data_IF_711473982559
#
_entry.id   IF_711473982559
#
_cell.length_a   1.000
_cell.length_b   1.000
_cell.length_c   1.000
_cell.angle_alpha   90.00
_cell.angle_beta   90.00
_cell.angle_gamma   90.00
#
_symmetry.space_group_name_H-M   'P 1'
#
loop_
_entity.id
_entity.type
_entity.pdbx_description
1 polymer ?
#
# COMPACT_ATOMS: atom_id res chain seq x y z
N UNK A 1 46.45 71.02 -36.63
CA UNK A 1 46.51 71.11 -35.43
C UNK A 1 45.40 71.58 -34.56
N UNK A 2 45.11 70.53 -33.91
CA UNK A 2 44.10 70.58 -32.57
C UNK A 2 43.91 71.50 -31.81
N UNK A 3 42.89 72.40 -31.84
CA UNK A 3 41.95 72.84 -30.38
C UNK A 3 40.63 73.59 -30.92
N UNK A 4 39.63 72.99 -30.94
CA UNK A 4 38.47 73.43 -29.79
C UNK A 4 37.42 72.18 -29.33
N UNK A 5 37.68 72.31 -27.99
CA UNK A 5 36.99 73.67 -27.67
C UNK A 5 35.43 73.59 -27.09
N UNK A 6 35.24 72.78 -26.21
CA UNK A 6 33.60 72.96 -25.18
C UNK A 6 32.47 73.97 -25.79
N UNK A 7 31.60 73.35 -25.92
CA UNK A 7 30.59 74.02 -25.69
C UNK A 7 29.21 73.27 -26.07
N UNK A 8 28.37 72.70 -25.05
CA UNK A 8 27.23 72.89 -24.67
C UNK A 8 26.41 72.48 -26.10
N UNK A 9 25.66 71.71 -26.18
CA UNK A 9 23.77 71.51 -26.47
C UNK A 9 23.70 70.21 -25.46
N UNK A 10 23.46 70.44 -24.07
CA UNK A 10 22.53 69.51 -23.08
C UNK A 10 21.06 69.14 -23.90
N UNK A 11 20.87 68.19 -24.91
CA UNK A 11 19.87 67.74 -24.58
C UNK A 11 19.22 67.38 -23.64
N UNK A 12 18.29 67.47 -22.76
CA UNK A 12 17.92 66.83 -21.97
C UNK A 12 17.06 65.52 -22.20
N UNK A 13 17.92 64.55 -22.40
CA UNK A 13 17.23 63.39 -21.67
C UNK A 13 17.49 63.25 -20.51
N UNK A 14 16.30 63.53 -19.98
CA UNK A 14 15.78 63.17 -18.94
C UNK A 14 15.41 61.47 -19.17
N UNK A 15 16.99 60.90 -19.11
CA UNK A 15 16.41 59.23 -18.33
C UNK A 15 15.48 59.36 -17.65
N UNK A 16 14.68 58.87 -18.00
CA UNK A 16 13.40 58.39 -16.51
C UNK A 16 14.34 57.39 -16.27
N UNK A 17 15.70 56.97 -15.01
CA UNK A 17 15.92 56.09 -14.60
C UNK A 17 14.99 55.67 -13.34
N UNK A 18 13.48 55.57 -13.93
CA UNK A 18 13.23 54.40 -13.55
C UNK A 18 13.41 53.09 -13.06
N UNK A 19 14.15 52.94 -12.16
CA UNK A 19 14.66 52.06 -11.58
C UNK A 19 14.18 50.66 -12.41
N UNK A 20 15.00 50.48 -13.34
CA UNK A 20 13.85 48.84 -13.99
C UNK A 20 14.81 47.71 -12.95
N UNK A 21 14.02 47.52 -12.20
CA UNK A 21 14.29 46.29 -11.49
C UNK A 21 14.96 44.87 -12.16
N UNK A 22 15.63 44.67 -12.07
CA UNK A 22 16.53 43.49 -12.78
C UNK A 22 15.57 42.50 -12.80
N UNK A 23 15.74 41.28 -13.47
CA UNK A 23 15.39 40.12 -13.31
C UNK A 23 15.77 39.40 -11.96
N UNK A 24 17.16 39.44 -11.53
CA UNK A 24 17.31 38.62 -10.61
C UNK A 24 16.98 39.53 -9.24
N UNK A 25 16.82 40.62 -8.92
CA UNK A 25 16.81 41.75 -8.05
C UNK A 25 14.69 41.00 -8.02
N UNK A 26 14.20 40.99 -8.76
CA UNK A 26 12.76 40.72 -8.91
C UNK A 26 12.60 39.53 -8.27
N UNK A 27 13.47 38.13 -8.73
CA UNK A 27 13.00 37.20 -8.13
C UNK A 27 13.77 36.78 -7.07
N UNK A 28 14.72 37.58 -6.28
CA UNK A 28 15.42 37.62 -5.23
C UNK A 28 14.29 38.19 -4.05
N UNK A 29 13.59 39.51 -4.61
CA UNK A 29 12.59 39.82 -3.63
C UNK A 29 11.51 39.07 -3.32
N UNK A 30 10.80 38.45 -4.57
CA UNK A 30 9.93 37.18 -4.47
C UNK A 30 10.07 35.71 -3.45
N UNK A 31 11.44 35.14 -3.97
CA UNK A 31 11.69 34.58 -3.36
C UNK A 31 11.79 35.02 -1.57
N UNK A 32 12.32 35.50 -1.28
CA UNK A 32 11.99 36.38 0.41
C UNK A 32 11.06 36.19 0.73
N UNK A 33 10.06 36.38 -0.41
CA UNK A 33 8.57 36.99 0.31
C UNK A 33 8.07 35.48 0.83
N UNK A 34 8.25 34.62 -0.44
CA UNK A 34 7.80 32.98 -0.80
C UNK A 34 8.06 32.59 0.54
N UNK A 35 9.61 32.67 1.04
CA UNK A 35 10.06 31.73 2.03
C UNK A 35 9.31 32.49 3.27
N UNK A 36 9.45 33.63 3.86
CA UNK A 36 8.95 34.63 4.50
C UNK A 36 7.09 33.71 4.64
N UNK A 37 6.35 33.80 3.81
CA UNK A 37 5.15 32.66 3.63
C UNK A 37 5.62 31.35 4.45
N UNK A 38 6.31 30.61 3.70
CA UNK A 38 6.62 29.09 3.76
C UNK A 38 6.70 28.85 5.08
N UNK A 39 7.54 29.66 5.79
CA UNK A 39 7.80 29.60 7.73
C UNK A 39 6.51 29.97 7.83
N UNK A 40 5.91 30.44 7.87
CA UNK A 40 3.95 30.78 8.61
C UNK A 40 3.06 29.87 8.52
N UNK A 41 3.61 28.49 7.15
CA UNK A 41 3.36 27.12 6.65
C UNK A 41 2.83 26.18 7.95
N UNK A 42 2.12 26.24 9.06
CA UNK A 42 1.72 25.38 10.05
C UNK A 42 2.52 23.71 9.63
N UNK A 43 1.81 23.49 8.58
CA UNK A 43 1.93 21.97 8.12
C UNK A 43 1.88 21.49 7.00
N UNK A 44 3.11 20.76 6.47
CA UNK A 44 2.06 20.07 4.90
C UNK A 44 2.09 18.54 5.12
N UNK A 45 0.97 18.19 4.82
CA UNK A 45 0.61 17.13 4.62
C UNK A 45 0.85 15.84 3.65
N UNK A 46 0.59 16.65 2.18
CA UNK A 46 1.42 15.89 0.86
C UNK A 46 2.04 16.77 0.15
N UNK A 47 2.83 16.00 -0.82
CA UNK A 47 3.34 16.03 -1.72
C UNK A 47 2.14 17.68 -2.65
N UNK A 48 1.33 17.44 -3.12
CA UNK A 48 0.49 17.87 -3.58
C UNK A 48 -0.02 19.15 -2.41
N UNK A 49 -0.04 19.09 -1.19
CA UNK A 49 -0.36 20.35 -0.25
C UNK A 49 0.63 21.07 -0.42
N UNK A 50 2.19 20.89 -0.30
CA UNK A 50 3.30 21.31 -0.46
C UNK A 50 3.25 22.20 -1.77
N UNK A 51 2.73 21.77 -2.88
CA UNK A 51 3.01 22.55 -4.32
C UNK A 51 1.67 23.18 -3.87
N UNK A 52 0.41 22.97 -3.75
CA UNK A 52 -0.61 24.05 -3.51
C UNK A 52 -0.16 25.76 -3.05
N UNK A 53 0.44 25.06 -1.41
CA UNK A 53 1.17 26.13 -0.59
C UNK A 53 1.94 26.87 -1.29
N UNK A 54 3.29 26.21 -1.97
CA UNK A 54 4.65 26.83 -2.64
C UNK A 54 3.77 27.79 -3.10
N UNK A 55 2.78 27.39 -4.26
CA UNK A 55 2.64 28.12 -5.37
C UNK A 55 1.44 29.21 -4.81
N UNK A 56 1.02 29.25 -3.80
CA UNK A 56 0.39 30.33 -3.15
C UNK A 56 0.93 31.10 -2.36
N UNK A 57 2.15 30.84 -1.74
CA UNK A 57 3.37 31.54 -1.07
C UNK A 57 3.72 31.97 -2.55
N UNK A 58 4.42 31.84 -3.14
CA UNK A 58 4.98 32.66 -4.71
C UNK A 58 3.82 33.14 -5.66
N UNK A 59 2.53 33.55 -5.18
CA UNK A 59 1.54 33.79 -5.98
C UNK A 59 2.37 35.52 -6.28
N UNK A 60 2.56 36.08 -7.27
CA UNK A 60 2.90 37.40 -7.68
C UNK A 60 1.60 38.19 -7.49
N UNK A 61 2.00 39.40 -7.43
CA UNK A 61 1.19 40.89 -7.23
C UNK A 61 1.03 41.10 -8.47
N UNK A 62 -0.59 41.76 -8.99
CA UNK A 62 -0.64 42.45 -9.93
C UNK A 62 0.53 43.29 -10.56
N UNK A 63 0.79 43.99 -9.98
CA UNK A 63 2.45 44.77 -10.70
C UNK A 63 3.72 43.73 -10.88
N UNK A 64 4.07 43.07 -9.59
CA UNK A 64 5.03 42.31 -10.36
C UNK A 64 4.76 41.43 -11.56
N UNK A 65 3.31 40.72 -11.72
CA UNK A 65 3.32 40.43 -13.02
C UNK A 65 3.58 41.21 -13.87
N UNK A 66 2.98 42.63 -14.09
CA UNK A 66 3.03 43.26 -15.36
C UNK A 66 4.22 43.44 -15.31
N UNK A 67 5.49 43.66 -14.58
CA UNK A 67 6.66 44.14 -14.54
C UNK A 67 7.84 42.81 -14.97
N UNK A 68 7.01 41.09 -15.14
CA UNK A 68 7.35 39.94 -15.50
C UNK A 68 7.82 39.94 -16.58
N UNK A 69 6.06 40.42 -17.06
CA UNK A 69 5.91 39.98 -18.33
C UNK A 69 6.82 41.10 -19.23
N UNK A 70 6.90 42.51 -19.04
CA UNK A 70 7.98 43.29 -19.45
C UNK A 70 9.24 43.16 -20.36
N UNK A 71 9.78 41.77 -19.44
CA UNK A 71 10.99 41.16 -18.82
C UNK A 71 11.67 40.15 -19.51
N UNK A 72 10.50 38.64 -19.41
CA UNK A 72 10.44 37.40 -19.18
C UNK A 72 8.85 36.78 -19.86
N UNK A 73 8.69 35.53 -19.66
CA UNK A 73 7.65 34.65 -19.44
C UNK A 73 7.35 34.26 -18.18
N UNK A 74 5.98 33.99 -17.84
CA UNK A 74 5.95 33.11 -16.58
C UNK A 74 6.72 32.35 -16.39
N UNK A 75 6.47 31.22 -17.56
CA UNK A 75 7.05 30.13 -17.25
C UNK A 75 8.52 30.42 -17.06
N UNK A 76 9.00 30.65 -17.79
CA UNK A 76 10.66 31.24 -16.98
C UNK A 76 10.94 31.55 -15.99
N UNK A 77 10.02 32.46 -15.59
CA UNK A 77 10.28 33.52 -13.85
C UNK A 77 9.57 32.00 -13.11
N UNK A 78 9.07 31.25 -13.01
CA UNK A 78 8.80 30.23 -12.10
C UNK A 78 9.78 29.25 -12.04
N UNK A 79 10.60 28.98 -13.05
CA UNK A 79 11.92 27.81 -13.42
C UNK A 79 12.81 28.63 -12.29
N UNK A 80 13.26 30.08 -12.41
CA UNK A 80 13.93 30.84 -11.79
C UNK A 80 13.67 30.72 -10.49
N UNK A 81 12.44 31.19 -10.00
CA UNK A 81 11.80 31.31 -8.34
C UNK A 81 12.32 29.59 -7.82
N UNK A 82 12.12 28.72 -8.50
CA UNK A 82 12.01 27.06 -7.94
C UNK A 82 13.34 27.26 -8.31
N UNK A 83 14.49 27.20 -8.34
CA UNK A 83 15.47 26.91 -8.46
C UNK A 83 16.21 27.84 -7.35
N UNK A 84 16.05 28.72 -7.00
CA UNK A 84 16.03 29.64 -5.42
C UNK A 84 15.85 29.68 -4.63
N UNK A 85 14.44 28.52 -4.24
CA UNK A 85 13.81 28.57 -2.98
C UNK A 85 14.09 27.40 -2.55
N UNK A 86 15.16 26.24 -2.85
CA UNK A 86 15.64 25.60 -1.78
C UNK A 86 16.82 26.04 -0.91
N UNK A 87 17.52 26.81 -1.90
CA UNK A 87 18.74 27.44 -1.86
C UNK A 87 19.00 28.87 -0.43
N UNK A 88 17.13 28.99 -1.01
CA UNK A 88 17.11 30.44 -0.15
C UNK A 88 16.63 30.41 0.77
N UNK A 89 16.19 29.22 1.21
CA UNK A 89 14.96 28.93 1.98
C UNK A 89 14.80 27.73 2.78
N UNK A 90 15.31 27.92 4.20
CA UNK A 90 15.69 26.87 5.00
C UNK A 90 14.09 26.18 5.78
N UNK A 91 12.84 27.61 5.57
CA UNK A 91 11.59 26.89 5.85
C UNK A 91 10.99 25.76 4.87
N UNK A 92 12.01 25.82 3.76
CA UNK A 92 11.25 24.84 2.84
C UNK A 92 11.74 23.41 2.91
N UNK A 93 13.07 23.32 2.89
CA UNK A 93 13.73 22.18 3.49
C UNK A 93 13.21 21.31 5.18
N UNK A 94 12.90 22.27 5.74
CA UNK A 94 11.86 21.85 7.39
C UNK A 94 10.80 21.26 6.79
N UNK A 95 9.96 21.94 6.12
CA UNK A 95 9.13 21.37 5.60
C UNK A 95 8.74 19.98 4.88
N UNK A 96 9.90 19.83 3.98
CA UNK A 96 10.05 18.71 3.08
C UNK A 96 10.54 17.80 4.16
N UNK A 97 11.07 18.15 4.92
CA UNK A 97 11.19 16.73 5.87
C UNK A 97 10.21 16.64 6.64
N UNK A 98 9.43 17.40 7.36
CA UNK A 98 8.34 17.18 8.08
C UNK A 98 7.24 16.40 6.90
N UNK A 99 7.26 16.42 5.97
CA UNK A 99 6.65 15.50 4.94
C UNK A 99 7.17 14.23 4.63
N UNK A 100 8.73 14.12 4.39
CA UNK A 100 9.22 13.18 4.61
C UNK A 100 9.20 12.09 5.91
N UNK A 101 8.89 13.08 7.03
CA UNK A 101 8.62 12.38 8.39
C UNK A 101 7.15 11.70 8.76
N UNK A 102 6.06 12.64 8.16
CA UNK A 102 4.93 12.23 8.00
C UNK A 102 4.65 11.13 6.95
N UNK A 103 5.23 10.63 6.13
CA UNK A 103 4.90 8.84 5.11
C UNK A 103 6.01 8.13 5.79
N UNK A 104 6.75 8.32 7.42
CA UNK A 104 7.21 7.47 7.99
C UNK A 104 6.76 7.02 9.44
N UNK A 105 6.35 8.15 9.98
CA UNK A 105 5.57 7.98 10.86
C UNK A 105 3.91 7.68 11.12
N UNK A 106 3.99 6.55 11.96
CA UNK A 106 2.96 5.76 11.97
C UNK A 106 1.82 6.21 13.32
N UNK A 107 2.03 7.45 13.93
CA UNK A 107 1.61 7.91 14.65
C UNK A 107 1.57 9.45 15.32
N UNK A 108 0.05 10.23 14.17
CA UNK A 108 0.00 11.34 14.39
C UNK A 108 -0.45 11.71 16.00
N UNK A 109 0.57 12.25 16.91
CA UNK A 109 0.48 12.76 17.86
C UNK A 109 0.00 14.13 18.09
N UNK A 110 -0.83 14.36 17.63
CA UNK A 110 -1.12 16.40 17.79
C UNK A 110 -2.54 16.21 18.36
N UNK A 111 -3.12 16.73 20.01
CA UNK A 111 -3.90 16.98 20.19
C UNK A 111 -5.43 16.85 19.50
N UNK A 112 -6.08 16.55 20.53
CA UNK A 112 -7.39 15.57 20.50
C UNK A 112 -8.87 15.15 19.57
N UNK A 113 -8.63 13.63 20.13
CA UNK A 113 -9.58 12.70 19.63
C UNK A 113 -11.55 13.75 19.78
N UNK A 114 -11.22 14.28 20.48
CA UNK A 114 -13.01 15.12 20.66
C UNK A 114 -13.36 16.46 19.95
N UNK A 115 -12.08 17.03 18.73
CA UNK A 115 -12.21 18.26 18.23
C UNK A 115 -13.23 18.36 16.43
N UNK A 116 -12.93 17.13 16.25
CA UNK A 116 -13.30 16.94 14.93
C UNK A 116 -14.96 15.64 14.54
N UNK A 117 -14.97 15.38 15.43
CA UNK A 117 -16.38 14.52 15.80
C UNK A 117 -16.93 14.54 14.49
N UNK A 118 -17.92 15.75 14.19
CA UNK A 118 -18.65 16.20 13.40
C UNK A 118 -18.28 15.98 11.90
N UNK A 119 -16.66 16.06 11.68
CA UNK A 119 -16.65 16.46 10.37
C UNK A 119 -16.16 14.86 9.92
N UNK A 120 -15.91 13.76 11.04
CA UNK A 120 -15.47 12.68 10.97
C UNK A 120 -17.20 11.97 10.58
N UNK A 121 -18.07 12.25 11.25
CA UNK A 121 -19.49 11.98 10.97
C UNK A 121 -19.88 12.38 9.58
N UNK A 122 -19.57 13.42 9.10
CA UNK A 122 -20.00 13.81 7.56
C UNK A 122 -18.96 12.88 6.90
N UNK A 123 -18.14 12.87 7.00
CA UNK A 123 -17.15 11.74 5.51
C UNK A 123 -17.48 9.80 6.08
N UNK A 124 -18.04 9.70 7.12
CA UNK A 124 -18.22 8.02 6.87
C UNK A 124 -19.18 8.15 5.75
N UNK A 125 -18.89 7.04 5.13
CA UNK A 125 -19.41 6.10 3.89
C UNK A 125 -18.94 5.61 2.71
N UNK A 126 -19.36 5.62 1.13
CA UNK A 126 -18.74 5.02 0.57
C UNK A 126 -18.58 5.77 -0.56
N UNK A 127 -16.89 5.94 -0.99
CA UNK A 127 -16.48 6.53 -2.61
C UNK A 127 -16.36 5.88 -3.47
N UNK A 128 -16.58 6.28 -4.83
CA UNK A 128 -15.88 5.64 -6.24
C UNK A 128 -14.71 6.55 -6.48
N UNK A 129 -13.72 4.89 -6.54
CA UNK A 129 -12.27 5.89 -6.70
C UNK A 129 -12.17 5.72 -8.35
N UNK A 130 -13.23 6.36 -8.68
CA UNK A 130 -12.84 6.43 -10.63
C UNK A 130 -11.85 6.89 -11.07
N UNK A 131 -10.79 7.53 -10.17
CA UNK A 131 -9.45 7.55 -10.64
C UNK A 131 -8.30 6.67 -10.15
N UNK A 132 -8.36 5.66 -11.12
CA UNK A 132 -7.18 4.24 -10.93
C UNK A 132 -7.37 3.15 -11.75
N UNK A 133 -6.47 2.26 -12.16
CA UNK A 133 -6.98 1.06 -12.69
C UNK A 133 -8.15 1.02 -13.04
N UNK A 134 -9.14 0.55 -14.34
CA UNK A 134 -10.28 0.39 -14.52
C UNK A 134 -10.24 -0.45 -14.97
N UNK A 135 -10.69 -1.39 -13.97
CA UNK A 135 -10.80 -3.00 -14.17
C UNK A 135 -11.88 -2.97 -14.93
N UNK A 136 -12.38 -3.49 -16.41
CA UNK A 136 -13.50 -3.86 -16.76
C UNK A 136 -14.72 -4.73 -15.64
N UNK A 137 -14.14 -5.13 -14.49
CA UNK A 137 -15.15 -5.74 -13.80
C UNK A 137 -15.70 -4.73 -12.68
N UNK A 138 -15.19 -3.50 -12.53
CA UNK A 138 -15.41 -2.09 -11.20
C UNK A 138 -14.54 -1.38 -10.84
N UNK A 139 -15.09 0.13 -10.68
CA UNK A 139 -13.90 1.11 -10.30
C UNK A 139 -13.75 0.50 -8.96
N UNK A 140 -12.42 0.75 -8.30
CA UNK A 140 -12.06 0.75 -6.77
C UNK A 140 -13.05 0.98 -5.94
N UNK A 141 -13.50 1.12 -4.57
CA UNK A 141 -14.18 1.79 -3.66
C UNK A 141 -13.54 1.82 -2.13
N UNK A 142 -13.69 2.77 -1.71
CA UNK A 142 -13.33 3.59 -0.79
C UNK A 142 -14.63 3.63 0.44
N UNK A 143 -14.56 2.89 1.35
CA UNK A 143 -15.54 2.38 2.33
C UNK A 143 -15.09 3.26 3.72
N UNK A 144 -14.97 4.17 4.03
CA UNK A 144 -15.02 5.02 5.97
C UNK A 144 -15.93 4.52 6.66
N UNK A 145 -15.53 3.52 7.80
CA UNK A 145 -16.12 3.63 8.89
C UNK A 145 -16.43 3.72 10.08
N UNK A 146 -17.82 4.10 11.12
CA UNK A 146 -18.09 4.13 12.13
C UNK A 146 -16.68 3.34 12.99
N UNK A 147 -15.59 4.05 13.79
CA UNK A 147 -14.68 3.63 14.38
C UNK A 147 -12.89 3.95 13.72
N UNK A 148 -12.87 4.99 12.93
CA UNK A 148 -11.74 5.37 12.21
C UNK A 148 -11.23 3.85 11.41
N UNK A 149 -11.55 3.07 10.53
CA UNK A 149 -11.77 1.97 9.71
C UNK A 149 -11.76 2.04 8.47
N UNK A 150 -10.84 1.70 6.92
CA UNK A 150 -11.21 1.75 6.05
C UNK A 150 -10.92 0.91 5.27
N UNK A 151 -11.57 0.56 4.29
CA UNK A 151 -11.36 -0.35 3.24
C UNK A 151 -11.25 0.45 1.91
N UNK A 152 -10.27 0.11 1.19
CA UNK A 152 -10.00 -0.22 -0.61
C UNK A 152 -10.02 -1.31 -0.54
N UNK A 153 -11.73 -1.57 -1.91
CA UNK A 153 -11.88 -2.76 -2.45
C UNK A 153 -11.70 -2.60 -3.84
N UNK A 154 -10.88 -3.34 -4.30
CA UNK A 154 -10.64 -3.63 -5.63
C UNK A 154 -11.35 -4.88 -6.13
N UNK A 155 -11.07 -4.76 -7.33
CA UNK A 155 -11.43 -6.65 -8.09
C UNK A 155 -10.65 -7.41 -7.85
N UNK A 156 -9.06 -7.12 -6.86
CA UNK A 156 -8.36 -8.29 -6.38
C UNK A 156 -7.66 -8.09 -5.53
N UNK A 157 -7.96 -7.30 -5.08
CA UNK A 157 -7.29 -6.44 -3.64
C UNK A 157 -7.92 -5.97 -2.56
N UNK A 158 -7.78 -6.25 -1.24
CA UNK A 158 -7.95 -5.58 -0.15
C UNK A 158 -6.90 -4.68 0.46
N UNK A 159 -7.29 -3.06 0.33
CA UNK A 159 -6.53 -2.88 1.23
C UNK A 159 -7.38 -2.56 3.00
N UNK A 160 -7.05 -2.71 3.56
CA UNK A 160 -7.76 -2.55 4.91
C UNK A 160 -6.92 -1.37 5.74
N UNK A 161 -7.08 -0.15 6.93
CA UNK A 161 -6.34 0.84 7.39
C UNK A 161 -7.16 1.08 8.40
N UNK A 162 -6.68 1.89 8.95
CA UNK A 162 -7.33 3.09 10.12
C UNK A 162 -7.12 4.67 9.20
N UNK A 163 -8.28 5.88 9.68
CA UNK A 163 -8.11 6.94 9.28
C UNK A 163 -8.51 8.05 9.70
N UNK A 164 -7.64 9.16 10.31
CA UNK A 164 -8.04 10.30 10.78
C UNK A 164 -8.21 11.56 10.32
N UNK A 165 -9.47 12.71 10.90
CA UNK A 165 -9.12 13.68 10.55
C UNK A 165 -7.85 14.57 11.02
N UNK A 166 -7.43 15.10 10.32
CA UNK A 166 -6.45 16.26 11.15
C UNK A 166 -6.72 17.78 10.20
N UNK A 167 -6.92 18.33 11.91
CA UNK A 167 -7.15 19.98 11.69
C UNK A 167 -8.61 20.63 11.07
N UNK A 168 -9.44 19.37 10.77
CA UNK A 168 -10.82 19.32 10.38
C UNK A 168 -10.78 19.76 8.96
N UNK A 169 -9.62 19.47 8.05
CA UNK A 169 -10.32 19.08 6.69
C UNK A 169 -8.78 18.61 5.62
N UNK A 170 -8.45 17.55 6.61
CA UNK A 170 -7.33 16.27 5.63
C UNK A 170 -8.18 15.32 6.80
N UNK A 171 -8.32 14.39 5.91
CA UNK A 171 -8.19 13.15 5.59
C UNK A 171 -6.81 11.98 5.88
N UNK A 172 -6.20 11.07 6.51
CA UNK A 172 -4.77 11.04 6.98
C UNK A 172 -5.98 9.35 6.34
N UNK A 173 -5.62 8.27 5.67
CA UNK A 173 -5.57 6.88 5.85
C UNK A 173 -3.76 6.53 6.07
N UNK A 174 -3.86 5.10 7.05
CA UNK A 174 -2.95 4.62 7.34
C UNK A 174 -3.36 3.11 7.45
N UNK A 175 -2.96 2.28 6.08
CA UNK A 175 -3.54 1.19 5.81
C UNK A 175 -2.08 0.20 6.76
N UNK A 176 -2.96 -1.03 6.66
CA UNK A 176 -2.39 -1.71 7.81
C UNK A 176 -1.06 -2.65 7.48
N UNK A 177 -0.13 -2.05 7.67
CA UNK A 177 1.10 -2.94 7.09
C UNK A 177 1.21 -3.88 7.44
N UNK A 178 0.78 -5.41 7.04
CA UNK A 178 1.50 -6.64 7.54
C UNK A 178 2.75 -7.12 7.84
N UNK A 179 3.12 -7.71 8.94
CA UNK A 179 4.42 -7.61 9.50
C UNK A 179 5.04 -8.43 8.36
N UNK A 180 4.98 -9.31 7.41
CA UNK A 180 4.93 -10.03 6.57
C UNK A 180 4.75 -10.16 5.29
N UNK A 181 5.08 -10.12 4.30
CA UNK A 181 4.48 -10.95 2.64
C UNK A 181 3.80 -11.52 3.23
N UNK A 182 3.91 -12.89 3.91
CA UNK A 182 3.21 -14.24 3.96
C UNK A 182 2.63 -14.44 5.04
N UNK A 183 1.54 -14.60 4.99
CA UNK A 183 0.84 -15.59 6.23
C UNK A 183 0.60 -17.31 6.17
N UNK A 184 1.19 -17.63 7.03
CA UNK A 184 0.77 -19.47 7.25
C UNK A 184 -0.20 -19.90 8.08
N UNK A 185 -1.02 -20.63 7.88
CA UNK A 185 -1.63 -21.23 8.91
C UNK A 185 -1.78 -22.63 8.53
N UNK A 186 -2.22 -23.74 9.20
CA UNK A 186 -2.03 -25.10 9.65
C UNK A 186 -2.56 -25.53 10.34
N UNK A 187 -2.84 -26.56 10.02
CA UNK A 187 -3.76 -28.01 10.99
C UNK A 187 -3.00 -29.30 10.82
N UNK A 188 -3.67 -29.70 11.51
CA UNK A 188 -3.46 -31.50 11.58
C UNK A 188 -4.40 -31.80 10.65
N UNK A 189 -3.89 -32.78 9.90
CA UNK A 189 -4.37 -33.63 8.67
C UNK A 189 -3.90 -35.26 9.27
N UNK A 190 -5.43 -36.09 9.96
CA UNK A 190 -4.69 -37.59 9.79
C UNK A 190 -4.58 -38.44 8.51
N UNK A 191 -5.22 -38.03 7.50
CA UNK A 191 -5.75 -38.79 6.70
C UNK A 191 -4.64 -38.68 5.35
N UNK A 192 -3.83 -37.78 5.74
CA UNK A 192 -2.01 -37.73 4.89
C UNK A 192 -1.00 -38.11 5.61
N UNK A 193 -0.95 -38.72 6.60
CA UNK A 193 -0.10 -39.75 7.35
C UNK A 193 1.04 -38.91 7.95
N UNK A 194 1.97 -39.02 7.29
CA UNK A 194 3.57 -38.70 7.41
C UNK A 194 3.58 -37.74 6.62
N UNK A 195 2.44 -37.40 5.34
CA UNK A 195 3.20 -36.37 4.46
C UNK A 195 2.50 -35.15 4.92
N UNK A 196 3.33 -33.77 4.12
CA UNK A 196 2.94 -32.46 4.65
C UNK A 196 2.19 -32.20 3.01
N UNK A 197 0.96 -31.49 3.30
CA UNK A 197 0.31 -30.79 2.26
C UNK A 197 0.19 -28.96 1.91
N UNK A 198 0.78 -28.38 0.97
CA UNK A 198 1.14 -27.24 1.30
C UNK A 198 0.11 -26.34 0.22
N UNK A 199 -1.07 -25.63 0.59
CA UNK A 199 -1.54 -24.82 -0.63
C UNK A 199 -1.36 -23.15 -0.49
N UNK A 200 -0.72 -22.92 -2.09
CA UNK A 200 -0.18 -21.08 -2.10
C UNK A 200 -1.69 -21.00 -2.54
N UNK A 201 -2.14 -19.59 -1.33
CA UNK A 201 -3.21 -18.86 -2.03
C UNK A 201 -2.95 -17.63 -2.09
N UNK A 202 -2.69 -16.90 -3.28
CA UNK A 202 -2.06 -15.44 -3.46
C UNK A 202 -1.96 -15.18 -5.25
N UNK A 203 -2.14 -14.06 -6.12
CA UNK A 203 -2.02 -14.16 -7.70
C UNK A 203 -0.26 -13.73 -7.76
N UNK A 204 0.77 -13.59 -6.54
CA UNK A 204 2.39 -13.42 -7.09
C UNK A 204 3.07 -14.24 -6.78
N UNK A 205 2.51 -15.36 -6.29
CA UNK A 205 3.34 -16.44 -6.20
C UNK A 205 3.82 -16.92 -7.31
N UNK A 206 5.03 -17.06 -7.79
CA UNK A 206 5.68 -17.21 -8.71
C UNK A 206 6.85 -17.99 -8.40
N UNK A 207 7.91 -18.16 -9.41
CA UNK A 207 9.33 -18.84 -9.72
C UNK A 207 10.09 -17.42 -8.80
N UNK A 208 9.75 -16.24 -8.66
CA UNK A 208 10.51 -15.44 -8.03
C UNK A 208 10.11 -15.60 -6.37
N UNK A 209 9.02 -16.44 -5.94
CA UNK A 209 9.01 -16.90 -4.42
C UNK A 209 9.49 -18.33 -4.08
N UNK A 210 10.35 -18.09 -3.20
CA UNK A 210 11.62 -19.29 -3.31
C UNK A 210 10.63 -19.99 -1.65
N UNK A 211 11.25 -21.18 -1.18
CA UNK A 211 10.70 -21.60 0.03
C UNK A 211 11.44 -22.88 0.68
N UNK A 212 11.76 -23.31 1.82
CA UNK A 212 12.25 -24.35 2.02
C UNK A 212 11.77 -24.84 3.13
N UNK A 213 11.51 -26.38 3.89
CA UNK A 213 11.07 -26.90 4.64
C UNK A 213 12.26 -27.27 5.72
N UNK A 214 13.26 -26.99 5.58
CA UNK A 214 14.35 -27.08 6.29
C UNK A 214 14.95 -26.49 7.20
N UNK A 215 15.76 -26.65 8.18
CA UNK A 215 16.16 -25.99 9.04
C UNK A 215 16.83 -24.53 8.38
N UNK A 216 17.01 -23.63 8.77
CA UNK A 216 17.60 -22.27 8.04
C UNK A 216 18.63 -22.53 8.69
N UNK A 217 19.57 -23.31 9.07
CA UNK A 217 20.56 -23.09 9.63
C UNK A 217 22.36 -23.59 9.06
N UNK A 218 21.63 -24.34 7.97
CA UNK A 218 22.78 -24.75 6.59
C UNK A 218 23.30 -22.92 5.96
N UNK A 219 24.56 -23.07 5.75
CA UNK A 219 24.89 -21.86 5.05
C UNK A 219 25.59 -21.66 3.95
N UNK A 220 25.02 -22.08 2.77
CA UNK A 220 24.05 -20.77 1.95
C UNK A 220 22.78 -21.52 1.86
N UNK A 221 21.49 -21.34 2.87
CA UNK A 221 20.54 -21.77 2.66
C UNK A 221 20.04 -22.33 1.44
N UNK A 222 19.84 -23.21 0.92
CA UNK A 222 19.00 -23.85 -0.37
C UNK A 222 17.54 -23.42 -0.21
N UNK A 223 17.31 -22.61 -1.18
CA UNK A 223 15.65 -22.38 -1.68
C UNK A 223 15.14 -23.18 -2.83
N UNK A 224 14.10 -23.50 -3.08
CA UNK A 224 13.19 -23.99 -4.38
C UNK A 224 12.82 -22.50 -4.69
N UNK A 225 12.36 -22.54 -5.72
CA UNK A 225 11.00 -22.04 -6.15
C UNK A 225 9.90 -22.59 -6.09
N UNK A 226 8.50 -21.76 -5.79
CA UNK A 226 7.32 -22.75 -5.68
C UNK A 226 7.13 -23.23 -6.86
N UNK A 227 7.03 -22.34 -8.03
CA UNK A 227 6.85 -22.62 -9.40
C UNK A 227 7.85 -22.19 -10.25
N UNK A 228 8.50 -23.18 -11.35
CA UNK A 228 8.61 -22.67 -12.55
C UNK A 228 8.79 -21.98 -13.55
N UNK A 229 9.76 -21.40 -14.17
CA UNK A 229 9.73 -20.12 -15.53
C UNK A 229 8.63 -20.52 -16.04
N UNK A 230 7.71 -19.07 -16.59
CA UNK A 230 6.76 -19.29 -17.87
C UNK A 230 5.75 -20.21 -17.40
N UNK A 231 5.06 -20.64 -16.18
CA UNK A 231 4.06 -21.17 -15.42
C UNK A 231 2.72 -20.51 -15.38
N UNK A 232 2.46 -20.48 -16.88
CA UNK A 232 0.82 -19.77 -17.23
C UNK A 232 -0.29 -20.74 -17.49
N UNK A 233 0.18 -21.82 -17.39
CA UNK A 233 -0.99 -23.17 -17.31
C UNK A 233 -1.41 -23.75 -15.28
N UNK A 234 -1.29 -23.12 -14.71
CA UNK A 234 -1.65 -24.25 -12.98
C UNK A 234 -3.05 -24.20 -13.07
N UNK A 235 -4.09 -24.51 -12.91
CA UNK A 235 -5.04 -25.55 -12.26
C UNK A 235 -5.43 -25.17 -10.96
N UNK A 236 -6.11 -24.42 -10.27
CA UNK A 236 -6.48 -24.06 -8.88
C UNK A 236 -6.85 -25.29 -8.46
N UNK A 237 -6.68 -25.80 -7.33
CA UNK A 237 -5.38 -25.12 -6.40
C UNK A 237 -4.36 -25.88 -6.33
N UNK A 238 -3.71 -24.59 -5.93
CA UNK A 238 -2.22 -25.25 -6.41
C UNK A 238 -1.10 -25.39 -4.94
N UNK A 239 -1.27 -27.15 -4.50
CA UNK A 239 -0.63 -27.54 -3.72
C UNK A 239 0.50 -28.43 -4.22
N UNK A 240 1.41 -28.38 -3.44
CA UNK A 240 2.86 -29.24 -3.08
C UNK A 240 2.55 -30.34 -1.96
N UNK A 241 2.90 -31.85 -2.38
CA UNK A 241 3.01 -32.49 -1.84
C UNK A 241 4.15 -33.16 -1.28
N UNK A 242 4.61 -33.08 0.27
CA UNK A 242 6.24 -34.21 0.62
C UNK A 242 5.98 -34.70 1.57
N UNK A 243 7.26 -35.61 1.74
CA UNK A 243 7.19 -36.50 2.93
C UNK A 243 8.00 -35.36 4.47
N UNK A 244 7.28 -36.02 5.35
CA UNK A 244 7.91 -35.84 6.81
C UNK A 244 7.05 -34.61 7.49
N UNK A 245 6.64 -33.92 8.75
CA UNK A 245 6.39 -32.92 9.26
C UNK A 245 7.21 -32.19 9.52
N UNK A 246 7.64 -30.71 8.44
CA UNK A 246 8.62 -29.87 8.96
C UNK A 246 8.38 -29.08 10.02
N UNK A 247 9.57 -29.15 10.99
CA UNK A 247 9.65 -28.31 12.04
C UNK A 247 9.58 -26.98 11.67
N UNK A 248 10.00 -26.01 10.71
CA UNK A 248 9.68 -24.56 10.29
C UNK A 248 9.15 -24.41 8.81
N UNK A 249 8.65 -23.22 8.29
CA UNK A 249 8.73 -23.31 6.69
C UNK A 249 8.77 -22.02 6.85
N UNK A 250 10.34 -21.65 5.66
CA UNK A 250 10.74 -20.55 5.69
C UNK A 250 10.64 -19.94 4.16
N UNK A 251 10.10 -18.46 3.92
CA UNK A 251 10.11 -18.48 2.59
C UNK A 251 10.69 -17.14 2.40
N UNK A 252 10.79 -16.52 0.87
CA UNK A 252 11.45 -15.38 0.41
C UNK A 252 11.03 -14.97 -0.67
N UNK A 253 11.07 -13.48 -0.66
CA UNK A 253 10.39 -12.90 -1.97
C UNK A 253 11.30 -12.16 -2.66
N UNK A 254 11.98 -12.56 -4.08
CA UNK A 254 13.12 -12.01 -4.52
C UNK A 254 12.56 -11.33 -5.96
N UNK A 255 12.35 -9.89 -6.51
CA UNK A 255 12.19 -9.90 -7.74
C UNK A 255 13.63 -10.27 -8.79
N UNK A 256 15.07 -9.84 -8.01
CA UNK A 256 16.14 -9.78 -8.91
C UNK A 256 17.04 -10.73 -8.76
N UNK A 257 16.91 -11.99 -7.89
CA UNK A 257 17.71 -13.06 -7.74
C UNK A 257 18.45 -13.12 -8.97
N UNK A 258 17.89 -13.64 -9.98
CA UNK A 258 18.68 -14.13 -11.24
C UNK A 258 19.66 -13.45 -11.97
N UNK A 259 19.81 -12.02 -11.39
CA UNK A 259 20.77 -11.02 -11.95
C UNK A 259 22.18 -10.74 -10.89
N UNK A 260 21.65 -11.49 -9.86
CA UNK A 260 23.10 -11.37 -8.97
C UNK A 260 23.09 -12.79 -7.45
N UNK A 261 23.88 -13.29 -7.96
CA UNK A 261 23.86 -14.56 -7.67
C UNK A 261 25.25 -14.59 -6.17
N UNK A 262 25.33 -13.39 -5.57
CA UNK A 262 25.95 -13.33 -4.32
C UNK A 262 24.59 -12.42 -3.27
N UNK A 263 23.43 -12.40 -4.00
CA UNK A 263 22.64 -11.56 -2.91
C UNK A 263 22.19 -11.91 -1.59
N UNK A 264 21.92 -11.31 -0.49
CA UNK A 264 21.23 -11.71 0.72
C UNK A 264 19.90 -11.95 0.32
N UNK A 265 18.91 -12.68 0.56
CA UNK A 265 17.53 -12.19 0.80
C UNK A 265 16.88 -11.90 2.01
N UNK A 266 15.88 -11.44 2.38
CA UNK A 266 14.99 -11.64 3.56
C UNK A 266 14.35 -13.05 4.05
N UNK A 267 14.65 -13.73 4.28
CA UNK A 267 14.06 -14.99 4.78
C UNK A 267 13.09 -14.66 5.95
N UNK A 268 11.34 -15.12 5.55
CA UNK A 268 10.53 -15.51 6.60
C UNK A 268 10.64 -16.73 7.02
N UNK A 269 10.61 -16.90 8.64
CA UNK A 269 10.57 -18.53 8.75
C UNK A 269 9.59 -18.06 9.72
N UNK A 270 8.60 -19.03 9.73
CA UNK A 270 7.76 -19.36 10.29
C UNK A 270 7.90 -20.98 11.35
N UNK A 271 7.72 -20.81 12.36
CA UNK A 271 8.08 -22.45 13.35
C UNK A 271 7.05 -23.08 13.44
N UNK A 272 6.77 -24.26 13.06
CA UNK A 272 5.80 -25.07 13.35
C UNK A 272 5.86 -26.14 14.79
N UNK A 273 5.61 -25.30 15.68
CA UNK A 273 5.93 -25.77 17.60
C UNK A 273 4.51 -26.71 17.52
N UNK A 274 3.60 -26.69 16.89
CA UNK A 274 2.39 -27.92 17.11
C UNK A 274 2.36 -28.62 15.76
N UNK A 275 3.25 -29.17 15.35
CA UNK A 275 3.57 -30.06 14.30
C UNK A 275 2.77 -30.54 13.55
N UNK A 276 1.64 -29.53 12.65
CA UNK A 276 1.06 -29.38 11.89
C UNK A 276 1.80 -30.22 10.49
N UNK A 277 0.95 -30.21 9.41
CA UNK A 277 1.18 -31.42 8.33
C UNK A 277 0.31 -31.01 6.93
N UNK A 278 -0.88 -29.80 7.14
CA UNK A 278 -1.83 -29.16 6.64
C UNK A 278 -1.41 -27.87 6.20
N UNK A 279 -1.23 -27.09 5.09
CA UNK A 279 -0.70 -26.04 5.29
C UNK A 279 -1.32 -25.41 4.37
N UNK A 280 -1.93 -23.88 4.27
CA UNK A 280 -2.38 -22.66 3.73
C UNK A 280 -1.26 -21.76 3.87
N UNK A 281 -0.63 -21.47 2.72
CA UNK A 281 0.41 -20.04 2.83
C UNK A 281 -0.72 -18.84 2.06
N UNK A 282 -0.99 -18.16 2.29
CA UNK A 282 -1.37 -16.58 1.98
C UNK A 282 -0.20 -15.66 1.31
N UNK A 283 -0.24 -15.16 0.27
CA UNK A 283 0.66 -13.99 -0.15
C UNK A 283 0.14 -12.32 0.35
N UNK A 284 0.69 -11.52 0.47
CA UNK A 284 0.22 -10.02 0.64
C UNK A 284 0.86 -8.96 0.52
N UNK A 285 1.86 -9.59 -0.54
CA UNK A 285 3.42 -8.68 -1.01
C UNK A 285 2.56 -6.76 -1.04
N UNK A 286 1.43 -7.19 -1.95
CA UNK A 286 0.66 -5.64 -2.41
C UNK A 286 0.57 -4.69 -0.82
N UNK A 287 -0.08 -5.78 0.56
CA UNK A 287 -0.46 -4.93 1.99
C UNK A 287 0.89 -4.61 2.60
N UNK A 288 2.07 -5.03 2.12
CA UNK A 288 3.39 -4.38 2.76
C UNK A 288 3.75 -3.10 2.44
N UNK A 289 3.28 -2.79 1.13
CA UNK A 289 4.16 -1.60 0.47
C UNK A 289 2.98 -0.34 0.73
N UNK A 290 1.99 -0.44 1.67
CA UNK A 290 0.52 0.40 1.48
C UNK A 290 1.19 1.78 1.93
N UNK A 291 1.12 2.80 1.25
CA UNK A 291 1.57 4.00 1.66
C UNK A 291 0.75 5.00 2.27
N UNK A 292 0.87 5.36 3.28
CA UNK A 292 0.04 6.45 4.09
C UNK A 292 -0.65 7.16 2.81
N UNK A 293 -1.99 7.61 2.85
CA UNK A 293 -2.77 8.96 1.79
C UNK A 293 -3.50 9.86 2.56
N UNK A 294 -2.70 11.18 2.30
CA UNK A 294 -3.23 12.27 2.58
C UNK A 294 -4.94 12.88 1.43
N UNK A 295 -5.80 12.94 2.13
CA UNK A 295 -6.55 13.29 0.89
C UNK A 295 -7.78 14.88 1.94
N UNK A 296 -8.03 15.89 0.92
CA UNK A 296 -8.24 17.01 1.11
C UNK A 296 -9.91 16.76 1.28
N UNK A 297 -10.61 17.29 2.47
CA UNK A 297 -11.84 16.79 2.83
C UNK A 297 -12.77 17.69 2.09
N UNK A 298 -13.13 17.77 0.88
CA UNK A 298 -14.52 19.06 0.33
C UNK A 298 -15.91 18.44 1.03
N UNK A 299 -16.93 19.31 0.28
CA UNK A 299 -17.90 18.91 0.64
C UNK A 299 -18.89 17.67 -0.64
N UNK A 300 -18.76 16.97 0.22
CA UNK A 300 -19.16 15.97 0.22
C UNK A 300 -18.44 14.67 -1.04
N UNK A 301 -17.29 15.64 -1.01
CA UNK A 301 -16.10 15.06 -1.91
C UNK A 301 -14.66 14.53 -0.89
N UNK A 302 -13.57 13.66 -1.67
CA UNK A 302 -12.44 14.05 -1.04
C UNK A 302 -11.69 13.92 -2.25
N UNK A 303 -11.04 14.51 -1.95
CA UNK A 303 -9.47 15.08 -3.11
C UNK A 303 -8.66 14.68 -2.86
N UNK A 304 -7.79 13.68 -3.68
CA UNK A 304 -6.58 13.04 -3.47
C UNK A 304 -5.90 14.12 -4.18
N UNK A 305 -5.83 14.39 -5.71
CA UNK A 305 -5.11 15.51 -6.06
C UNK A 305 -6.67 16.18 -7.57
N UNK A 306 -5.90 17.34 -8.33
CA UNK A 306 -6.59 17.74 -8.61
C UNK A 306 -7.55 17.41 -9.91
N UNK A 307 -7.21 16.33 -10.68
CA UNK A 307 -7.66 15.27 -11.62
C UNK A 307 -8.53 14.08 -10.16
N UNK A 308 -8.40 14.09 -9.17
CA UNK A 308 -8.26 12.59 -8.61
C UNK A 308 -9.54 12.93 -7.55
N UNK A 309 -11.01 13.36 -7.35
CA UNK A 309 -11.89 13.20 -6.86
C UNK A 309 -12.73 12.39 -6.83
N UNK A 310 -13.25 11.61 -5.09
CA UNK A 310 -14.02 11.03 -5.30
C UNK A 310 -15.43 11.22 -4.67
N UNK A 311 -16.36 11.05 -5.18
CA UNK A 311 -17.80 11.21 -4.87
C UNK A 311 -18.57 10.52 -3.37
N UNK A 312 -19.25 10.99 -3.01
CA UNK A 312 -19.52 9.96 -1.89
C UNK A 312 -21.08 9.49 -2.49
N UNK A 313 -21.22 8.56 -2.41
CA UNK A 313 -22.80 7.86 -2.92
C UNK A 313 -22.92 6.93 -2.24
N UNK A 314 -23.04 6.45 -0.74
CA UNK A 314 -23.85 5.97 -0.08
C UNK A 314 -23.39 6.52 1.54
N UNK A 315 -24.09 6.74 2.15
CA UNK A 315 -23.67 7.40 3.77
C UNK A 315 -23.84 6.07 4.74
N UNK A 316 -23.96 4.90 4.19
CA UNK A 316 -23.54 3.56 5.12
C UNK A 316 -22.68 3.12 4.82
N UNK A 317 -21.51 2.83 5.60
CA UNK A 317 -19.89 1.60 5.91
C UNK A 317 -20.93 1.08 6.49
N UNK A 318 -21.63 -0.33 5.86
CA UNK A 318 -21.78 -1.87 6.49
C UNK A 318 -20.28 -2.52 6.66
N UNK A 319 -19.72 -2.89 8.23
CA UNK A 319 -18.36 -3.27 8.24
C UNK A 319 -18.66 -4.61 7.99
N UNK A 320 -18.00 -4.82 6.78
CA UNK A 320 -17.65 -6.81 5.98
C UNK A 320 -16.45 -6.77 5.99
N UNK A 321 -15.43 -5.94 6.68
CA UNK A 321 -14.51 -6.13 6.98
C UNK A 321 -13.36 -7.73 7.20
N UNK A 322 -13.41 -8.52 6.26
CA UNK A 322 -12.84 -9.87 6.37
C UNK A 322 -11.51 -9.73 7.41
N UNK A 323 -11.85 -10.43 8.36
CA UNK A 323 -10.53 -10.53 9.50
C UNK A 323 -9.49 -10.99 8.58
N UNK A 324 -8.65 -10.67 8.00
CA UNK A 324 -7.52 -11.11 7.41
C UNK A 324 -6.47 -11.58 8.12
N UNK A 325 -6.55 -11.41 9.55
CA UNK A 325 -5.67 -11.42 10.85
C UNK A 325 -6.46 -12.44 12.25
N UNK A 326 -7.37 -12.85 11.56
CA UNK A 326 -8.05 -13.97 12.56
C UNK A 326 -7.25 -15.17 12.59
N UNK A 327 -6.98 -15.01 14.27
CA UNK A 327 -6.10 -16.38 14.72
C UNK A 327 -6.53 -18.17 13.93
N UNK A 328 -7.84 -17.99 13.38
CA UNK A 328 -8.20 -19.22 12.50
C UNK A 328 -8.67 -18.78 11.37
N UNK A 329 -8.52 -19.41 10.37
CA UNK A 329 -9.39 -19.46 8.82
C UNK A 329 -10.13 -21.09 8.94
N UNK A 330 -11.08 -21.07 7.76
CA UNK A 330 -12.19 -21.86 7.67
C UNK A 330 -11.90 -22.08 5.78
N UNK A 331 -11.45 -23.30 5.71
CA UNK A 331 -11.43 -23.82 3.84
C UNK A 331 -12.06 -25.01 4.19
N UNK A 332 -12.69 -25.62 2.82
CA UNK A 332 -12.89 -26.73 2.27
C UNK A 332 -11.68 -27.47 1.88
N UNK A 333 -12.14 -28.96 1.44
CA UNK A 333 -11.13 -29.48 0.99
C UNK A 333 -10.67 -28.72 -0.21
N UNK A 334 -11.31 -28.03 -0.95
CA UNK A 334 -10.83 -27.81 -2.22
C UNK A 334 -10.87 -26.05 -2.03
N UNK A 335 -10.26 -25.44 -1.10
CA UNK A 335 -9.60 -24.67 -0.50
C UNK A 335 -10.69 -23.34 -0.98
N UNK A 336 -11.53 -23.45 -1.37
CA UNK A 336 -12.72 -22.65 -1.00
C UNK A 336 -12.75 -22.01 0.69
N UNK A 337 -13.08 -20.84 0.80
CA UNK A 337 -13.15 -20.04 2.34
C UNK A 337 -14.78 -20.16 2.19
N UNK A 338 -14.77 -20.00 3.90
CA UNK A 338 -15.84 -20.06 4.60
C UNK A 338 -16.48 -18.84 6.12
N UNK A 339 -17.16 -18.58 5.82
CA UNK A 339 -17.17 -17.32 6.56
C UNK A 339 -17.40 -18.35 8.36
N UNK A 340 -16.59 -17.14 8.87
CA UNK A 340 -16.83 -17.70 10.76
C UNK A 340 -18.01 -18.00 11.30
N UNK A 341 -19.08 -17.04 10.79
CA UNK A 341 -20.47 -17.03 11.55
C UNK A 341 -21.25 -18.38 10.88
N UNK A 342 -21.10 -18.38 9.58
CA UNK A 342 -21.56 -19.75 8.93
C UNK A 342 -20.93 -20.81 9.60
N UNK A 343 -19.41 -21.29 10.55
CA UNK A 343 -19.08 -22.07 10.67
C UNK A 343 -19.48 -22.37 12.37
N UNK A 344 -19.90 -21.92 13.00
CA UNK A 344 -20.58 -21.73 14.30
C UNK A 344 -21.87 -21.54 14.24
N UNK A 345 -22.24 -21.89 13.10
CA UNK A 345 -24.25 -21.88 13.24
C UNK A 345 -24.47 -23.32 13.66
N UNK A 346 -25.99 -23.58 13.85
CA UNK A 346 -26.41 -24.88 13.93
C UNK A 346 -26.24 -25.86 13.13
N UNK A 347 -25.90 -25.12 11.93
CA UNK A 347 -25.60 -26.24 10.84
C UNK A 347 -24.31 -27.16 11.06
N UNK A 348 -23.37 -27.16 11.73
CA UNK A 348 -22.29 -27.73 11.57
C UNK A 348 -21.40 -28.40 13.41
N UNK A 349 -21.86 -29.22 12.94
CA UNK A 349 -20.93 -29.65 14.12
C UNK A 349 -19.43 -29.94 13.93
N UNK A 350 -18.53 -30.06 15.31
CA UNK A 350 -17.26 -29.83 15.64
C UNK A 350 -16.70 -31.35 15.47
N UNK A 351 -16.18 -31.53 14.56
CA UNK A 351 -15.09 -33.37 14.75
C UNK A 351 -14.04 -33.05 15.39
N UNK A 352 -13.68 -32.78 16.49
CA UNK A 352 -12.25 -32.61 17.19
C UNK A 352 -10.89 -33.76 16.87
N UNK A 353 -11.64 -34.77 16.09
CA UNK A 353 -10.47 -35.96 15.51
C UNK A 353 -9.67 -35.40 14.44
N UNK A 354 -10.78 -34.73 13.85
CA UNK A 354 -10.19 -34.35 12.60
C UNK A 354 -9.97 -32.60 12.50
N UNK A 355 -9.92 -32.14 13.12
CA UNK A 355 -10.38 -30.94 13.80
C UNK A 355 -10.85 -29.77 12.20
N UNK A 356 -12.11 -30.24 12.00
CA UNK A 356 -13.02 -29.92 10.99
C UNK A 356 -14.19 -29.87 11.64
N UNK A 357 -15.14 -29.30 10.75
CA UNK A 357 -16.76 -29.02 11.12
C UNK A 357 -17.56 -29.93 9.79
N UNK A 358 -18.09 -30.55 10.19
CA UNK A 358 -19.29 -31.77 9.32
C UNK A 358 -20.61 -31.03 9.60
N UNK A 359 -21.23 -31.16 7.97
CA UNK A 359 -22.77 -30.12 8.04
C UNK A 359 -23.79 -31.27 8.47
N UNK A 360 -24.40 -30.80 9.13
CA UNK A 360 -25.48 -31.25 10.14
C UNK A 360 -26.51 -32.22 9.79
N UNK A 361 -27.44 -31.33 8.44
CA UNK A 361 -28.51 -31.76 8.02
C UNK A 361 -28.03 -32.97 6.92
N UNK A 362 -29.44 -33.65 7.18
CA UNK A 362 -29.37 -34.70 5.77
C UNK A 362 -29.87 -34.30 4.98
N UNK A 363 -28.66 -34.75 3.88
CA UNK A 363 -28.55 -34.51 2.21
C UNK A 363 -30.26 -34.21 1.76
N UNK A 364 -30.72 -33.33 1.32
CA UNK A 364 -31.34 -33.28 0.36
C UNK A 364 -31.08 -34.01 -1.21
N UNK A 365 -31.60 -34.93 -1.30
CA UNK A 365 -31.81 -36.29 -1.76
C UNK A 365 -31.46 -35.41 -3.43
N UNK A 366 -30.98 -34.92 -4.00
CA UNK A 366 -30.97 -33.88 -5.15
C UNK A 366 -29.79 -33.58 -5.57
N UNK A 367 -28.83 -33.91 -4.44
CA UNK A 367 -27.39 -33.59 -4.45
C UNK A 367 -26.50 -34.59 -5.16
N UNK A 368 -25.86 -34.03 -6.12
CA UNK A 368 -24.91 -34.97 -7.23
C UNK A 368 -23.52 -35.17 -6.40
N UNK A 369 -23.43 -36.39 -6.47
CA UNK A 369 -21.87 -36.31 -5.50
C UNK A 369 -20.63 -35.62 -6.34
N UNK A 370 -20.71 -35.36 -7.46
CA UNK A 370 -19.60 -35.26 -8.48
C UNK A 370 -19.45 -33.40 -8.77
N UNK A 371 -19.81 -33.00 -7.54
CA UNK A 371 -19.50 -31.85 -7.39
C UNK A 371 -18.04 -31.69 -7.33
N UNK A 372 -17.20 -30.45 -7.61
CA UNK A 372 -15.70 -30.23 -7.80
C UNK A 372 -15.48 -30.09 -6.05
N UNK A 373 -14.10 -30.72 -5.30
CA UNK A 373 -13.87 -30.83 -4.08
C UNK A 373 -14.16 -28.94 -3.78
N UNK A 374 -13.82 -28.12 -4.45
CA UNK A 374 -14.19 -26.54 -4.48
C UNK A 374 -15.68 -25.86 -3.87
N UNK A 375 -16.52 -27.08 -4.15
CA UNK A 375 -18.30 -26.91 -3.98
C UNK A 375 -18.71 -27.25 -2.82
N UNK A 376 -17.85 -28.46 -2.11
CA UNK A 376 -17.71 -29.30 -1.19
C UNK A 376 -18.43 -28.17 0.58
N UNK A 377 -19.29 -28.46 0.42
CA UNK A 377 -19.86 -27.65 2.01
C UNK A 377 -20.15 -28.41 3.22
N UNK A 378 -19.54 -29.59 2.79
CA UNK A 378 -20.17 -30.37 3.92
C UNK A 378 -18.70 -30.94 5.14
N UNK A 379 -17.83 -30.29 4.95
CA UNK A 379 -16.50 -30.52 5.61
C UNK A 379 -15.99 -29.21 5.22
N UNK A 380 -15.58 -28.52 6.27
CA UNK A 380 -15.15 -27.23 6.68
C UNK A 380 -13.95 -27.50 7.53
N UNK A 381 -12.47 -27.46 7.32
CA UNK A 381 -11.23 -27.47 7.79
C UNK A 381 -11.09 -25.90 8.48
N UNK A 382 -10.43 -26.09 9.73
CA UNK A 382 -9.91 -25.08 10.92
C UNK A 382 -8.50 -25.05 10.54
N UNK A 383 -7.91 -24.20 10.21
CA UNK A 383 -6.73 -24.40 10.45
C UNK A 383 -6.38 -22.74 11.74
N UNK A 384 -4.93 -22.84 11.86
CA UNK A 384 -4.35 -22.02 12.92
C UNK A 384 -3.16 -21.52 12.34
N UNK A 385 -3.03 -20.29 12.31
CA UNK A 385 -1.95 -19.05 12.21
C UNK A 385 -0.37 -19.78 12.54
N UNK A 386 -0.07 -19.55 12.16
CA UNK A 386 1.66 -20.08 12.69
C UNK A 386 1.90 -18.35 13.27
N UNK A 387 2.28 -18.57 14.38
CA UNK A 387 2.37 -16.69 15.12
C UNK A 387 4.15 -16.49 15.28
N UNK A 388 4.99 -17.68 15.50
CA UNK A 388 6.31 -17.62 15.88
C UNK A 388 7.26 -17.63 14.74
N UNK A 389 7.11 -16.03 13.61
CA UNK A 389 7.67 -15.67 12.83
C UNK A 389 9.24 -14.68 13.30
N UNK A 390 10.23 -15.00 12.50
CA UNK A 390 11.07 -14.41 12.46
C UNK A 390 12.08 -14.02 10.87
N UNK A 391 12.59 -12.84 11.06
CA UNK A 391 13.15 -12.59 9.70
C UNK A 391 15.01 -12.18 9.98
N UNK A 392 14.97 -12.95 8.75
CA UNK A 392 16.92 -12.64 9.24
C UNK A 392 17.11 -12.50 7.51
N UNK A 393 18.01 -11.78 7.13
CA UNK A 393 19.10 -11.61 6.09
C UNK A 393 19.72 -12.87 5.75
N UNK A 394 19.47 -13.74 4.90
CA UNK A 394 20.93 -14.70 4.57
C UNK A 394 20.73 -15.03 3.12
N UNK A 395 22.21 -15.20 2.63
CA UNK A 395 22.96 -15.58 1.20
C UNK A 395 22.33 -17.32 1.17
N UNK A 396 21.62 -17.66 -0.29
CA UNK A 396 21.09 -18.73 -0.21
C UNK A 396 21.39 -19.05 -1.77
N UNK A 397 20.95 -20.25 -1.74
CA UNK A 397 21.29 -21.03 -3.30
C UNK A 397 20.11 -21.34 -3.70
N UNK A 398 19.95 -21.38 -5.14
CA UNK A 398 18.68 -21.85 -5.50
C UNK A 398 18.34 -23.30 -5.99
N UNK A 399 17.39 -24.47 -5.76
CA UNK A 399 17.56 -25.69 -6.62
C UNK A 399 16.49 -25.01 -7.60
N UNK A 400 17.36 -26.16 -8.79
CA UNK A 400 17.16 -26.26 -10.14
C UNK A 400 15.82 -26.47 -10.26
N UNK A 401 14.99 -27.29 -9.11
CA UNK A 401 13.68 -27.45 -9.38
C UNK A 401 12.86 -26.74 -8.99
N UNK A 402 11.89 -26.06 -9.15
CA UNK A 402 10.75 -25.83 -8.37
C UNK A 402 9.62 -26.85 -7.70
N UNK A 403 8.63 -26.37 -6.70
CA UNK A 403 8.10 -27.35 -5.87
C UNK A 403 6.78 -28.04 -6.61
N UNK A 404 6.43 -27.01 -7.10
CA UNK A 404 5.17 -26.94 -8.17
C UNK A 404 5.31 -27.14 -9.27
N UNK A 405 5.32 -27.98 -10.73
CA UNK A 405 5.54 -27.97 -12.02
C UNK A 405 4.89 -28.27 -13.00
N UNK A 406 4.79 -27.00 -14.07
CA UNK A 406 3.71 -27.30 -15.02
C UNK A 406 4.10 -26.82 -16.25
N UNK A 407 3.95 -27.72 -17.04
CA UNK A 407 4.27 -27.29 -18.98
C UNK A 407 2.50 -26.71 -19.57
N UNK A 408 2.31 -26.07 -20.34
CA UNK A 408 1.40 -25.68 -21.34
C UNK A 408 1.46 -26.54 -22.70
N UNK A 409 0.77 -27.04 -22.64
CA UNK A 409 0.39 -28.36 -23.59
C UNK A 409 0.45 -27.19 -25.17
#
# INVERSE_FOLDING_TARGET
MKNIGLLLFTLLTTVFTNNAQTIEKLVEDNTAKSCKCMKKIDIVTSKLDLENKVYSCSRLSKNDSIAILKITTFKEYEKFVLSKLPADCDGLEAKLEQLRQSYTSTTYTDDTEEKYENVEKKIIGSYDLSFGHKSPEGSPTLILYNQNEYVIETFDALQVGTWQVVKGKYLHLFPNKSKSPLTIYGRHNPNIGDSTYTSFLGDRFSYKTLITYQQATKKPINLSPIFNKDANCFSFPYIHKTSGKPDQISLAYNQNYEEFTEQEVTLYTFKNSKSFNDFIIFEHTRNINGMPADILIGDNKLIFDEDSIAIKYSSTGENTTDDTNSRFIYYNTGYKIFKSELINSKQYSYNKKDNNYLYDKSLETTYEPDISNYHNYYQVNKYEKLQDLTKEQKRFTIAEKSIIYTVCD
#
